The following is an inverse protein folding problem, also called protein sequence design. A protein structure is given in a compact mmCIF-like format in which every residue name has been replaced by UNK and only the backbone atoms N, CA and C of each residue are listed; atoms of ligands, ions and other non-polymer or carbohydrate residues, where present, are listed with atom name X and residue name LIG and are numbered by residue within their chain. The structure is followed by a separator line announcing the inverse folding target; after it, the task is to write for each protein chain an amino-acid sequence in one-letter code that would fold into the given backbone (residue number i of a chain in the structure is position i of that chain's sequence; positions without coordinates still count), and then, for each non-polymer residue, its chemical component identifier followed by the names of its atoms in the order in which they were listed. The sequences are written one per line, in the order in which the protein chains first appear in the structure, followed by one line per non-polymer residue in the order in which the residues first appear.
data_IF_831509718618
#
_entry.id   IF_831509718618
#
_cell.length_a   1.000
_cell.length_b   1.000
_cell.length_c   1.000
_cell.angle_alpha   90.00
_cell.angle_beta   90.00
_cell.angle_gamma   90.00
#
_symmetry.space_group_name_H-M   'P 1'
#
loop_
_entity.id
_entity.type
_entity.pdbx_description
1 polymer ?
#
# COMPACT_ATOMS: atom_id res chain seq x y z
N UNK A 1 -2.20 6.51 -0.85
CA UNK A 1 -2.32 6.22 -2.65
C UNK A 1 -1.61 4.89 -2.80
N UNK A 2 -2.22 3.79 -3.95
CA UNK A 2 -1.82 2.53 -4.49
C UNK A 2 -1.53 2.90 -6.08
N UNK A 3 -0.36 2.40 -6.96
CA UNK A 3 -0.32 2.65 -7.80
C UNK A 3 0.52 0.79 -8.15
N UNK A 4 0.11 0.50 -9.45
CA UNK A 4 0.52 -0.33 -10.49
C UNK A 4 0.30 0.27 -11.70
N UNK A 5 1.70 0.91 -12.43
CA UNK A 5 1.78 1.65 -13.64
C UNK A 5 2.23 0.71 -15.05
N UNK A 6 2.51 -0.86 -15.06
CA UNK A 6 2.24 -1.45 -15.89
C UNK A 6 0.84 -2.01 -16.25
N UNK A 7 -0.27 -1.96 -15.06
CA UNK A 7 -1.40 -2.41 -15.71
C UNK A 7 -1.79 -1.46 -15.52
N UNK A 8 -1.85 0.10 -15.76
CA UNK A 8 -2.35 1.28 -15.79
C UNK A 8 -3.12 1.76 -14.75
N UNK A 9 -3.05 0.98 -13.79
CA UNK A 9 -3.55 0.96 -12.11
C UNK A 9 -3.18 2.39 -11.16
N UNK A 10 -4.51 2.44 -10.41
CA UNK A 10 -4.36 3.50 -9.04
C UNK A 10 -5.53 3.59 -8.23
N UNK A 11 -5.23 3.86 -6.93
CA UNK A 11 -6.06 3.73 -6.24
C UNK A 11 -5.78 5.34 -5.34
N UNK A 12 -6.48 5.93 -4.96
CA UNK A 12 -6.48 7.08 -4.00
C UNK A 12 -7.81 6.78 -3.21
N UNK A 13 -7.43 6.37 -1.65
CA UNK A 13 -8.22 6.53 -0.41
C UNK A 13 -8.16 7.79 0.50
N UNK A 14 -9.12 8.60 0.90
CA UNK A 14 -8.75 9.64 1.62
C UNK A 14 -9.35 9.19 2.75
N UNK A 15 -8.77 8.86 4.37
CA UNK A 15 -9.28 8.88 5.38
C UNK A 15 -9.07 9.84 6.36
N UNK A 16 -9.78 10.33 7.50
CA UNK A 16 -9.25 11.16 8.64
C UNK A 16 -7.90 10.97 9.20
N UNK A 17 -7.68 9.51 9.20
CA UNK A 17 -6.43 9.24 10.08
C UNK A 17 -5.63 8.28 9.12
N UNK A 18 -4.01 8.33 9.53
CA UNK A 18 -3.09 7.98 8.78
C UNK A 18 -2.85 7.14 10.16
N UNK A 19 -3.36 5.88 10.73
CA UNK A 19 -2.51 4.84 11.47
C UNK A 19 -2.46 3.24 11.00
N UNK A 20 -2.23 2.50 11.46
CA UNK A 20 -1.83 1.01 11.49
C UNK A 20 -2.72 0.18 10.64
N UNK A 21 -4.22 0.75 11.17
CA UNK A 21 -5.30 -0.13 11.27
C UNK A 21 -5.75 0.34 9.76
N UNK A 22 -5.58 1.60 9.36
CA UNK A 22 -6.02 2.49 8.36
C UNK A 22 -5.21 1.64 6.93
N UNK A 23 -3.95 1.50 7.27
CA UNK A 23 -2.94 1.05 6.18
C UNK A 23 -3.61 -0.53 6.30
N UNK A 24 -3.85 -1.13 6.98
CA UNK A 24 -4.15 -2.71 7.11
C UNK A 24 -5.31 -3.08 6.35
N UNK A 25 -6.29 -1.63 7.00
CA UNK A 25 -7.85 -1.94 6.24
C UNK A 25 -7.33 -1.76 4.20
N UNK A 26 -6.61 -0.87 3.81
CA UNK A 26 -6.58 -0.63 2.53
C UNK A 26 -5.53 -1.84 1.90
N UNK A 27 -4.93 -2.35 2.52
CA UNK A 27 -3.95 -3.75 2.08
C UNK A 27 -5.22 -4.91 2.05
N UNK A 28 -5.69 -4.93 3.08
CA UNK A 28 -6.73 -5.99 2.80
C UNK A 28 -8.13 -5.91 1.62
N UNK A 29 -8.07 -4.78 1.87
CA UNK A 29 -9.20 -4.89 0.31
C UNK A 29 -8.36 -4.96 -1.27
N UNK A 30 -7.18 -4.75 -1.11
CA UNK A 30 -6.42 -4.99 -2.25
C UNK A 30 -6.23 -6.35 -2.53
N UNK A 31 -5.61 -6.91 -1.16
CA UNK A 31 -5.12 -8.33 -1.22
C UNK A 31 -6.51 -9.09 -1.86
N UNK A 32 -7.58 -9.39 -0.51
CA UNK A 32 -8.65 -10.04 -0.84
C UNK A 32 -10.11 -9.83 -1.93
N UNK A 33 -9.51 -8.32 -2.67
CA UNK A 33 -10.08 -8.01 -4.12
C UNK A 33 -9.48 -8.17 -4.97
N UNK A 34 -8.29 -6.81 -5.82
CA UNK A 34 -7.82 -7.39 -6.79
C UNK A 34 -6.77 -8.20 -6.98
N UNK A 35 -5.98 -8.69 -6.32
CA UNK A 35 -4.81 -9.66 -5.61
C UNK A 35 -5.38 -11.21 -5.44
N UNK A 36 -7.03 -11.42 -5.48
CA UNK A 36 -7.19 -12.61 -4.60
C UNK A 36 -6.86 -14.05 -5.03
N UNK A 37 -6.34 -13.69 -6.39
CA UNK A 37 -6.20 -14.72 -7.20
C UNK A 37 -4.37 -15.16 -7.39
N UNK A 38 -3.94 -13.88 -6.59
CA UNK A 38 -2.18 -14.08 -6.72
C UNK A 38 -1.63 -14.75 -5.16
N UNK A 39 -0.74 -15.55 -5.41
CA UNK A 39 -0.38 -15.93 -4.71
C UNK A 39 0.95 -15.03 -3.36
N UNK A 40 1.45 -14.02 -3.64
CA UNK A 40 1.84 -12.94 -3.24
C UNK A 40 1.90 -11.51 -4.24
N UNK A 41 1.77 -10.71 -3.00
CA UNK A 41 1.44 -8.99 -3.81
C UNK A 41 2.91 -8.48 -3.31
N UNK A 42 4.12 -8.20 -4.59
CA UNK A 42 5.15 -7.62 -4.17
C UNK A 42 4.82 -5.78 -3.79
N UNK A 43 5.12 -5.16 -2.80
CA UNK A 43 4.66 -4.14 -2.36
C UNK A 43 5.98 -3.20 -2.29
N UNK A 44 5.94 -2.12 -2.85
CA UNK A 44 6.89 -1.27 -2.76
C UNK A 44 6.12 -0.34 -1.49
N UNK A 45 7.34 0.10 -0.92
CA UNK A 45 6.50 1.40 0.15
C UNK A 45 7.71 1.48 1.17
N UNK A 46 7.11 3.09 1.68
CA UNK A 46 8.29 3.90 2.76
C UNK A 46 7.74 2.97 3.77
N UNK A 47 9.05 3.40 4.73
CA UNK A 47 9.35 3.10 5.56
C UNK A 47 9.01 3.38 7.04
N UNK A 48 7.58 3.33 6.90
CA UNK A 48 7.08 4.29 8.12
C UNK A 48 6.72 2.59 9.39
N UNK A 49 6.69 3.14 10.38
CA UNK A 49 6.28 2.13 11.42
C UNK A 49 4.60 1.48 11.35
N UNK A 50 4.11 2.12 10.76
CA UNK A 50 2.61 1.84 10.06
C UNK A 50 2.92 0.60 8.46
N UNK A 51 3.48 0.24 8.28
CA UNK A 51 3.91 -0.21 6.82
C UNK A 51 4.54 -1.20 7.67
N UNK A 52 3.84 -2.11 8.23
CA UNK A 52 4.27 -3.71 8.68
C UNK A 52 3.63 -4.90 8.71
N UNK A 53 4.22 -5.89 8.92
CA UNK A 53 3.27 -7.11 9.05
C UNK A 53 2.21 -6.88 10.11
N UNK A 54 3.00 -6.67 11.46
CA UNK A 54 2.46 -6.33 12.59
C UNK A 54 1.14 -5.57 12.47
N UNK A 55 0.60 -4.78 11.52
CA UNK A 55 -0.26 -4.05 11.37
C UNK A 55 -1.48 -4.67 11.21
N UNK A 56 -1.64 -5.74 10.59
CA UNK A 56 -2.42 -6.76 10.23
C UNK A 56 -3.13 -7.33 11.89
N UNK A 57 -2.07 -8.02 12.12
CA UNK A 57 -2.50 -8.21 13.44
C UNK A 57 -3.20 -7.24 14.72
N UNK A 58 -2.77 -5.81 14.70
CA UNK A 58 -3.32 -4.75 15.26
C UNK A 58 -5.03 -4.53 14.83
N UNK A 59 -5.04 -5.47 13.62
CA UNK A 59 -6.38 -4.79 12.64
C UNK A 59 -7.58 -5.91 12.96
N UNK A 60 -6.52 -6.69 12.44
CA UNK A 60 -7.69 -8.09 11.97
C UNK A 60 -7.25 -9.31 13.45
N UNK A 61 -8.22 -10.59 13.45
CA UNK A 61 -7.79 -11.71 14.24
C UNK A 61 -7.14 -13.12 13.63
N UNK A 62 -6.36 -13.12 14.46
CA UNK A 62 -4.87 -13.60 14.00
C UNK A 62 -4.87 -14.45 13.09
N UNK A 63 -5.67 -15.30 12.48
CA UNK A 63 -5.86 -16.06 11.54
C UNK A 63 -5.92 -16.07 10.03
N UNK A 64 -6.75 -14.29 9.47
CA UNK A 64 -6.73 -13.49 8.59
C UNK A 64 -5.65 -12.63 8.63
N UNK A 65 -5.26 -12.28 9.56
CA UNK A 65 -3.79 -11.36 9.43
C UNK A 65 -2.59 -12.36 9.22
N UNK A 66 -2.67 -13.20 9.37
CA UNK A 66 -1.39 -14.26 9.14
C UNK A 66 -1.80 -14.71 7.44
N UNK A 67 -2.79 -14.47 6.88
CA UNK A 67 -3.04 -15.14 5.48
C UNK A 67 -2.66 -13.76 4.81
N UNK A 68 -3.21 -12.46 5.48
CA UNK A 68 -3.26 -11.42 4.52
C UNK A 68 -1.62 -10.81 4.90
N UNK A 69 -0.77 -10.91 5.61
CA UNK A 69 0.41 -10.83 5.88
C UNK A 69 1.39 -11.57 5.04
N UNK A 70 0.60 -13.00 4.73
CA UNK A 70 2.01 -14.08 3.99
C UNK A 70 1.85 -13.84 2.80
N UNK A 71 0.88 -13.25 2.34
CA UNK A 71 0.38 -12.50 0.96
C UNK A 71 1.26 -12.00 0.31
N UNK A 72 1.97 -10.76 1.81
CA UNK A 72 2.77 -9.70 0.93
C UNK A 72 4.42 -10.11 0.75
N UNK A 73 4.83 -9.36 0.17
CA UNK A 73 6.45 -9.09 0.08
C UNK A 73 6.81 -7.72 0.27
N UNK A 74 7.13 -7.28 1.51
CA UNK A 74 7.43 -6.06 1.59
C UNK A 74 8.69 -5.43 1.24
N UNK A 75 8.78 -4.66 -0.04
CA UNK A 75 9.89 -3.75 -0.18
C UNK A 75 10.05 -2.19 0.26
N UNK A 76 11.12 -2.21 1.06
CA UNK A 76 11.02 -0.53 1.68
C UNK A 76 11.82 0.16 0.84
N UNK A 77 11.62 1.57 0.40
CA UNK A 77 12.68 2.63 0.39
C UNK A 77 13.12 2.86 1.25
N UNK A 78 14.84 3.42 0.78
CA UNK A 78 15.65 3.52 1.54
C UNK A 78 15.18 4.99 2.64
N UNK A 79 15.80 5.41 3.23
CA UNK A 79 15.80 7.15 3.55
C UNK A 79 16.65 7.85 2.98
N UNK A 80 15.69 8.98 2.27
CA UNK A 80 15.93 9.76 1.04
C UNK A 80 15.70 9.30 -0.09
N UNK A 81 15.42 7.82 -0.35
CA UNK A 81 15.26 7.41 -1.56
C UNK A 81 13.60 7.69 -2.39
N UNK A 82 12.93 8.93 -1.85
CA UNK A 82 11.87 9.04 -2.03
C UNK A 82 11.33 8.96 -4.10
N UNK A 83 12.58 9.01 -4.43
CA UNK A 83 12.30 8.97 -5.88
C UNK A 83 12.13 7.33 -6.84
N UNK A 84 12.46 6.43 -5.75
CA UNK A 84 12.38 5.00 -6.19
C UNK A 84 10.73 5.02 -5.58
N UNK A 85 10.28 5.80 -4.76
CA UNK A 85 8.50 5.20 -4.71
C UNK A 85 7.52 5.24 -5.47
N UNK A 86 7.11 4.56 -6.31
CA UNK A 86 6.41 4.66 -7.53
C UNK A 86 4.75 5.71 -7.18
N UNK A 87 4.16 5.39 -5.67
CA UNK A 87 3.64 5.95 -5.65
C UNK A 87 3.47 7.49 -5.53
N UNK A 88 4.64 8.09 -5.01
CA UNK A 88 5.14 9.36 -5.17
C UNK A 88 5.23 9.99 -6.36
N UNK A 89 5.77 9.66 -6.72
CA UNK A 89 5.70 9.71 -8.43
C UNK A 89 4.62 9.69 -9.27
N UNK A 90 3.69 8.66 -9.36
CA UNK A 90 2.42 9.10 -9.55
C UNK A 90 1.45 9.99 -9.07
N UNK A 91 1.57 10.44 -8.27
CA UNK A 91 0.95 11.24 -7.26
C UNK A 91 1.41 12.80 -7.46
N UNK A 92 3.00 12.44 -7.91
CA UNK A 92 3.76 13.87 -8.35
C UNK A 92 3.23 14.63 -9.49
N UNK A 93 3.29 13.59 -10.43
CA UNK A 93 2.45 13.64 -11.83
C UNK A 93 1.22 14.41 -12.09
N UNK A 94 0.33 13.60 -11.20
CA UNK A 94 -0.90 13.79 -11.19
C UNK A 94 -1.55 15.46 -10.63
N UNK A 95 -0.77 15.65 -9.27
CA UNK A 95 -1.07 16.86 -8.67
C UNK A 95 -0.47 17.71 -9.88
N UNK A 96 0.55 17.56 -10.92
CA UNK A 96 1.21 18.92 -11.79
C UNK A 96 0.38 19.13 -13.01
N UNK A 97 -0.05 17.92 -13.30
CA UNK A 97 -0.59 18.02 -14.61
C UNK A 97 -2.29 18.25 -14.43
N UNK A 98 -3.01 17.10 -13.09
CA UNK A 98 -4.57 17.38 -13.42
C UNK A 98 -5.19 17.79 -12.18
N UNK A 99 -4.40 17.97 -11.64
CA UNK A 99 -5.00 18.41 -10.05
C UNK A 99 -4.48 20.10 -9.91
N UNK A 100 -3.64 20.92 -10.28
CA UNK A 100 -3.26 22.05 -10.36
C UNK A 100 -4.23 22.55 -10.54
N UNK A 101 -5.10 23.54 -10.55
CA UNK A 101 -5.69 24.92 -11.10
C UNK A 101 -4.69 25.84 -11.62
#
# INVERSE_FOLDING_TARGET
MLAEPLAGWRQATIRPTKTKIDFAEVMAELLEGRYADREKAIVVCDKLNTHTEGSFYEAFEPERAFALASQIEFHYTHKHGSWLNIAENELSSMTRQCVTL
#
